data_IF_543193598176
#
_entry.id   IF_543193598176
#
_cell.length_a   1.000
_cell.length_b   1.000
_cell.length_c   1.000
_cell.angle_alpha   90.00
_cell.angle_beta   90.00
_cell.angle_gamma   90.00
#
_symmetry.space_group_name_H-M   'P 1'
#
loop_
_entity.id
_entity.type
_entity.pdbx_description
1 polymer ?
#
# COMPACT_ATOMS: atom_id res chain seq x y z
N UNK A 1 4.70 -31.58 -8.59
CA UNK A 1 5.71 -30.43 -8.59
C UNK A 1 5.27 -29.67 -7.58
N UNK A 2 5.87 -30.18 -6.45
CA UNK A 2 6.11 -29.01 -4.71
C UNK A 2 6.65 -27.93 -4.94
N UNK A 3 5.71 -26.93 -5.06
CA UNK A 3 6.19 -25.38 -5.16
C UNK A 3 6.85 -25.19 -3.86
N UNK A 4 8.55 -24.67 -3.77
CA UNK A 4 9.09 -24.44 -2.45
C UNK A 4 8.94 -23.33 -1.72
N UNK A 5 7.73 -23.91 -0.25
CA UNK A 5 7.26 -22.75 0.46
C UNK A 5 7.70 -21.68 0.79
N UNK A 6 9.52 -21.68 1.15
CA UNK A 6 9.76 -20.08 0.92
C UNK A 6 9.61 -18.85 0.14
N UNK A 7 9.61 -19.57 -1.12
CA UNK A 7 9.26 -18.44 -2.29
C UNK A 7 8.33 -17.91 -2.32
N UNK A 8 7.11 -18.63 -2.02
CA UNK A 8 5.96 -18.31 -2.00
C UNK A 8 5.12 -18.26 -1.19
N UNK A 9 5.73 -18.29 -0.12
CA UNK A 9 5.16 -17.80 1.14
C UNK A 9 4.31 -16.10 1.38
N UNK A 10 5.05 -15.77 1.29
CA UNK A 10 5.23 -14.06 1.37
C UNK A 10 4.19 -13.35 0.28
N UNK A 11 4.49 -13.76 -0.44
CA UNK A 11 3.67 -13.85 -2.15
C UNK A 11 2.44 -14.11 -1.70
N UNK A 12 2.00 -15.39 -0.89
CA UNK A 12 0.76 -15.57 -0.96
C UNK A 12 -0.27 -15.14 0.28
N UNK A 13 0.86 -14.65 1.39
CA UNK A 13 0.31 -13.85 2.62
C UNK A 13 -0.46 -12.58 1.63
N UNK A 14 0.59 -11.92 1.50
CA UNK A 14 0.59 -10.66 0.68
C UNK A 14 -0.82 -10.82 -0.25
N UNK A 15 -0.95 -11.66 -1.59
CA UNK A 15 -2.26 -11.58 -1.91
C UNK A 15 -3.30 -11.77 -1.35
N UNK A 16 -3.45 -12.49 -0.06
CA UNK A 16 -4.70 -13.33 0.93
C UNK A 16 -4.58 -11.36 1.35
N UNK A 17 -4.05 -10.64 2.21
CA UNK A 17 -3.83 -9.39 2.76
C UNK A 17 -4.76 -8.56 1.98
N UNK A 18 -3.90 -8.45 0.27
CA UNK A 18 -4.58 -7.81 -0.71
C UNK A 18 -6.61 -7.90 -1.25
N UNK A 19 -6.95 -9.49 -1.06
CA UNK A 19 -7.99 -9.54 -1.37
C UNK A 19 -8.72 -9.16 0.32
N UNK A 20 -8.54 -9.58 1.21
CA UNK A 20 -9.11 -9.32 2.51
C UNK A 20 -9.39 -7.49 2.63
N UNK A 21 -8.08 -6.29 2.23
CA UNK A 21 -8.14 -5.33 1.91
C UNK A 21 -9.43 -4.55 1.33
N UNK A 22 -9.39 -5.49 0.10
CA UNK A 22 -10.46 -5.12 -0.83
C UNK A 22 -12.25 -5.76 0.07
N UNK A 23 -12.08 -6.71 0.82
CA UNK A 23 -13.57 -6.84 1.14
C UNK A 23 -13.47 -5.66 2.20
N UNK A 24 -12.85 -5.69 3.32
CA UNK A 24 -12.76 -4.57 4.41
C UNK A 24 -13.85 -3.37 3.60
N UNK A 25 -13.07 -2.67 2.45
CA UNK A 25 -13.10 -1.84 1.56
C UNK A 25 -14.70 -1.70 0.95
N UNK A 26 -15.16 -2.96 0.60
CA UNK A 26 -16.48 -3.21 0.59
C UNK A 26 -17.60 -3.42 1.53
N UNK A 27 -17.09 -3.23 2.78
CA UNK A 27 -17.63 -3.43 4.47
C UNK A 27 -18.35 -1.91 4.47
N UNK A 28 -17.26 -0.95 4.28
CA UNK A 28 -16.80 0.53 3.87
C UNK A 28 -18.65 0.84 3.84
N UNK A 29 -18.90 0.44 2.42
CA UNK A 29 -19.51 0.86 1.62
C UNK A 29 -21.11 0.00 2.11
N UNK A 30 -20.93 -0.90 2.97
CA UNK A 30 -22.57 -1.76 3.69
C UNK A 30 -22.76 -0.84 4.68
N UNK A 31 -21.46 -0.48 5.62
CA UNK A 31 -21.50 0.90 6.67
C UNK A 31 -22.67 1.58 6.29
N UNK A 32 -22.19 2.32 5.10
CA UNK A 32 -22.70 3.60 4.64
C UNK A 32 -24.13 3.40 4.33
N UNK A 33 -24.41 2.37 3.81
CA UNK A 33 -25.71 1.52 3.25
C UNK A 33 -26.87 1.38 4.01
N UNK A 34 -26.10 0.67 5.44
CA UNK A 34 -26.72 0.45 6.81
C UNK A 34 -27.05 1.66 7.74
N UNK A 35 -26.42 2.61 7.37
CA UNK A 35 -26.58 4.02 8.51
C UNK A 35 -27.15 4.76 7.73
N UNK A 36 -27.95 4.66 6.32
CA UNK A 36 -28.63 5.56 5.75
C UNK A 36 -29.76 4.75 5.70
N UNK A 37 -30.32 3.29 5.82
CA UNK A 37 -31.72 3.12 5.51
C UNK A 37 -32.03 2.55 7.01
N UNK A 38 -31.10 2.64 7.93
CA UNK A 38 -31.98 2.21 9.45
C UNK A 38 -31.88 3.10 10.43
N UNK A 39 -33.05 3.89 11.15
CA UNK A 39 -32.74 4.99 11.93
C UNK A 39 -32.76 4.20 13.08
N UNK A 40 -33.46 2.74 13.18
CA UNK A 40 -33.33 2.06 14.02
C UNK A 40 -32.01 1.83 14.92
N UNK A 41 -31.43 2.69 16.17
CA UNK A 41 -30.49 2.61 16.47
C UNK A 41 -29.81 1.58 16.97
N UNK A 42 -30.78 0.21 17.58
CA UNK A 42 -30.33 -0.94 17.87
C UNK A 42 -30.11 -1.81 17.34
N UNK A 43 -31.05 -2.22 16.09
CA UNK A 43 -31.09 -2.94 14.98
C UNK A 43 -29.59 -2.47 14.04
N UNK A 44 -29.17 -1.01 13.78
CA UNK A 44 -27.86 -0.77 12.84
C UNK A 44 -26.89 -1.31 13.67
N UNK A 45 -26.65 -1.28 15.50
CA UNK A 45 -25.44 -1.62 16.03
C UNK A 45 -24.83 -3.01 15.98
N UNK A 46 -26.25 -3.95 16.32
CA UNK A 46 -26.54 -5.43 15.90
C UNK A 46 -25.66 -5.69 14.80
N UNK A 47 -26.46 -5.00 13.49
CA UNK A 47 -25.75 -5.58 11.87
C UNK A 47 -24.51 -4.82 12.32
N UNK A 48 -23.72 -3.75 12.37
CA UNK A 48 -22.73 -3.52 12.89
C UNK A 48 -21.42 -4.67 13.23
N UNK A 49 -22.07 -5.29 14.24
CA UNK A 49 -21.25 -6.11 15.18
C UNK A 49 -21.41 -7.59 14.44
N UNK A 50 -22.55 -7.71 13.34
CA UNK A 50 -22.12 -9.02 12.41
C UNK A 50 -21.07 -8.35 11.73
N UNK A 51 -21.40 -7.86 11.09
CA UNK A 51 -20.53 -7.00 9.57
C UNK A 51 -19.33 -7.57 9.92
N UNK A 52 -18.56 -7.28 11.64
CA UNK A 52 -16.86 -7.28 11.75
C UNK A 52 -16.34 -8.88 11.38
N UNK A 53 -17.62 -9.84 11.52
CA UNK A 53 -17.21 -11.09 11.67
C UNK A 53 -17.28 -12.10 10.05
N UNK A 54 -16.37 -12.45 9.82
CA UNK A 54 -16.73 -12.50 8.36
C UNK A 54 -17.54 -14.29 8.15
N UNK A 55 -17.49 -15.06 9.77
CA UNK A 55 -17.94 -16.24 9.26
C UNK A 55 -19.51 -16.19 10.08
N UNK A 56 -19.92 -15.20 10.40
CA UNK A 56 -21.03 -13.97 10.43
C UNK A 56 -21.95 -13.86 10.10
N UNK A 57 -21.70 -12.45 8.98
CA UNK A 57 -22.45 -12.01 8.42
C UNK A 57 -22.64 -12.39 6.95
N UNK A 58 -21.76 -13.92 6.79
CA UNK A 58 -22.33 -14.81 5.59
C UNK A 58 -23.31 -15.44 5.54
N UNK A 59 -23.63 -15.51 6.82
CA UNK A 59 -24.83 -16.54 7.69
C UNK A 59 -26.19 -15.73 7.50
N UNK A 60 -26.18 -14.48 7.69
CA UNK A 60 -26.93 -13.69 8.15
C UNK A 60 -27.47 -13.39 6.50
N UNK A 61 -28.77 -13.44 6.28
CA UNK A 61 -29.33 -13.65 5.15
C UNK A 61 -29.29 -11.65 4.13
N UNK A 62 -29.29 -10.97 5.19
CA UNK A 62 -29.75 -9.39 4.91
C UNK A 62 -28.09 -9.11 4.88
N UNK A 63 -27.21 -9.26 5.30
CA UNK A 63 -25.80 -8.57 5.07
C UNK A 63 -24.95 -9.24 4.08
N UNK A 64 -25.22 -10.52 3.87
CA UNK A 64 -24.90 -11.46 3.04
C UNK A 64 -25.44 -10.86 1.48
N UNK A 65 -26.60 -10.43 1.58
CA UNK A 65 -26.95 -9.96 0.25
C UNK A 65 -26.32 -8.42 -0.26
N UNK A 66 -26.37 -7.63 1.00
CA UNK A 66 -25.29 -6.13 0.79
C UNK A 66 -23.82 -6.20 0.28
N UNK A 67 -23.48 -7.33 1.11
CA UNK A 67 -21.76 -7.63 0.68
C UNK A 67 -22.00 -7.98 -0.53
N UNK A 68 -22.56 -9.02 -1.34
CA UNK A 68 -22.87 -9.53 -2.57
C UNK A 68 -22.87 -8.11 -3.86
N UNK A 69 -23.30 -7.27 -3.42
CA UNK A 69 -23.36 -6.07 -4.10
C UNK A 69 -22.36 -4.70 -4.68
N UNK A 70 -21.44 -4.77 -3.34
CA UNK A 70 -20.32 -4.52 -3.07
C UNK A 70 -19.02 -4.91 -3.36
N UNK A 71 -19.12 -6.18 -3.33
CA UNK A 71 -18.08 -7.41 -2.96
C UNK A 71 -18.29 -8.18 -4.27
N UNK A 72 -18.27 -8.51 -5.49
CA UNK A 72 -18.22 -9.35 -6.27
C UNK A 72 -17.88 -10.91 -6.05
N UNK A 73 -16.11 -10.48 -6.04
CA UNK A 73 -15.35 -11.15 -6.21
C UNK A 73 -14.08 -10.59 -5.47
N UNK A 74 -12.87 -11.54 -4.80
CA UNK A 74 -11.70 -11.13 -4.53
C UNK A 74 -11.01 -10.34 -5.72
N UNK A 75 -9.93 -8.89 -5.21
CA UNK A 75 -9.43 -8.31 -6.34
C UNK A 75 -8.03 -8.37 -5.74
N UNK A 76 -7.17 -8.34 -6.69
CA UNK A 76 -5.16 -8.29 -6.12
C UNK A 76 -5.30 -7.77 -7.59
N UNK A 77 -4.08 -7.13 -7.23
CA UNK A 77 -3.49 -6.21 -8.19
C UNK A 77 -1.53 -7.14 -8.20
N UNK A 78 -1.57 -8.02 -7.34
CA UNK A 78 -0.24 -9.22 -7.56
C UNK A 78 0.36 -9.70 -9.38
N UNK A 79 -0.39 -8.80 -10.45
CA UNK A 79 0.43 -9.08 -11.68
C UNK A 79 1.56 -9.00 -11.35
N UNK A 80 2.61 -9.79 -12.55
CA UNK A 80 4.66 -9.61 -12.64
C UNK A 80 5.33 -9.42 -11.35
N UNK A 81 4.71 -9.76 -10.30
CA UNK A 81 5.53 -9.30 -9.16
C UNK A 81 5.72 -10.67 -7.85
N UNK A 82 6.78 -10.76 -7.28
CA UNK A 82 6.83 -11.59 -6.16
C UNK A 82 7.17 -10.69 -4.92
N UNK A 83 6.96 -11.03 -3.54
CA UNK A 83 7.27 -10.87 -2.50
C UNK A 83 8.06 -12.24 -1.82
N UNK A 84 9.47 -11.71 -1.79
CA UNK A 84 10.57 -12.24 -0.81
C UNK A 84 10.92 -11.97 0.50
N UNK A 85 10.76 -12.82 1.81
CA UNK A 85 11.09 -12.46 2.86
C UNK A 85 12.55 -12.52 3.03
N UNK A 86 13.17 -12.10 4.19
CA UNK A 86 14.56 -11.70 4.45
C UNK A 86 15.12 -13.71 4.18
N UNK A 87 16.16 -13.52 3.89
CA UNK A 87 16.81 -15.22 3.22
C UNK A 87 16.47 -15.85 2.05
N UNK A 88 15.58 -15.46 2.01
CA UNK A 88 14.91 -15.76 0.65
C UNK A 88 15.77 -15.33 -1.08
N UNK A 89 16.70 -13.81 -0.69
CA UNK A 89 17.74 -13.32 -1.50
C UNK A 89 19.03 -13.02 -0.20
N UNK A 90 19.99 -12.69 -1.09
CA UNK A 90 21.41 -12.24 -0.32
C UNK A 90 21.54 -10.87 -0.75
N UNK A 91 22.60 -10.19 -0.94
CA UNK A 91 23.09 -8.65 -1.20
C UNK A 91 24.66 -9.55 -1.19
N UNK A 92 25.13 -8.84 -2.70
CA UNK A 92 26.88 -9.83 -2.78
C UNK A 92 27.09 -8.05 -3.96
N UNK A 93 28.29 -7.72 -3.74
CA UNK A 93 29.31 -7.14 -4.16
C UNK A 93 30.25 -7.57 -5.52
N UNK A 94 29.97 -7.55 -6.39
CA UNK A 94 31.30 -7.92 -7.57
C UNK A 94 31.70 -7.23 -8.55
N UNK A 95 32.75 -6.83 -8.22
CA UNK A 95 33.48 -5.66 -9.91
C UNK A 95 32.72 -4.14 -9.43
N UNK A 96 33.02 -3.68 -8.36
CA UNK A 96 32.35 -2.49 -7.88
C UNK A 96 30.97 -2.43 -8.37
N UNK A 97 29.91 -3.38 -8.89
CA UNK A 97 28.56 -3.48 -8.78
C UNK A 97 27.85 -4.31 -7.70
N UNK A 98 26.72 -3.81 -7.18
CA UNK A 98 25.91 -4.55 -6.07
C UNK A 98 25.12 -5.65 -7.27
N UNK A 99 24.39 -6.40 -6.40
CA UNK A 99 23.85 -7.48 -7.24
C UNK A 99 22.86 -7.95 -5.46
N UNK A 100 21.64 -7.98 -5.87
CA UNK A 100 20.77 -9.02 -5.16
C UNK A 100 20.57 -10.71 -5.74
N UNK A 101 21.03 -11.20 -5.16
CA UNK A 101 20.73 -12.87 -5.37
C UNK A 101 19.62 -13.36 -4.79
N UNK A 102 18.53 -13.99 -6.20
CA UNK A 102 17.26 -14.27 -4.78
C UNK A 102 17.35 -15.57 -5.51
N UNK A 103 16.95 -16.68 -4.47
CA UNK A 103 16.02 -18.11 -4.91
C UNK A 103 15.56 -18.22 -6.34
N UNK A 104 15.98 -19.08 -7.59
CA UNK A 104 15.04 -19.15 -8.48
C UNK A 104 14.20 -20.47 -8.00
N UNK A 105 12.90 -20.94 -9.30
CA UNK A 105 12.31 -22.11 -9.44
C UNK A 105 13.21 -23.22 -9.33
N UNK A 106 14.47 -23.17 -9.98
CA UNK A 106 15.37 -24.25 -10.10
C UNK A 106 16.27 -24.29 -8.32
N UNK A 107 16.08 -25.63 -8.12
CA UNK A 107 16.90 -25.60 -6.85
C UNK A 107 18.43 -25.64 -7.02
N UNK A 108 18.92 -24.98 -6.05
CA UNK A 108 20.77 -24.51 -6.02
C UNK A 108 20.80 -23.63 -6.84
N UNK A 109 19.99 -22.58 -7.55
CA UNK A 109 20.14 -22.05 -8.39
C UNK A 109 19.55 -20.45 -8.02
N UNK A 110 20.55 -19.51 -8.17
CA UNK A 110 19.76 -18.28 -7.80
C UNK A 110 19.72 -17.32 -8.77
N UNK A 111 19.04 -16.45 -9.03
CA UNK A 111 18.90 -15.37 -9.74
C UNK A 111 20.18 -14.07 -9.42
N UNK A 112 20.88 -13.44 -10.09
CA UNK A 112 21.83 -12.35 -9.57
C UNK A 112 20.77 -11.38 -10.05
N UNK A 113 20.89 -10.69 -9.56
CA UNK A 113 19.70 -9.21 -10.49
C UNK A 113 21.26 -7.76 -10.01
N UNK A 114 21.50 -7.11 -11.28
CA UNK A 114 22.08 -5.56 -10.88
C UNK A 114 21.30 -4.67 -9.97
N UNK A 115 21.93 -4.29 -9.17
CA UNK A 115 21.11 -3.06 -8.66
C UNK A 115 21.69 -1.91 -8.25
N UNK A 116 20.96 -0.78 -8.25
CA UNK A 116 21.67 0.81 -9.30
C UNK A 116 22.12 1.36 -7.50
N UNK A 117 21.53 0.95 -6.89
CA UNK A 117 21.91 1.10 -5.17
C UNK A 117 23.29 0.60 -4.34
N UNK A 118 23.44 1.69 -3.48
CA UNK A 118 24.27 1.22 -2.05
C UNK A 118 23.58 1.36 -0.54
N UNK A 119 22.74 1.60 -0.81
CA UNK A 119 21.25 0.86 0.34
C UNK A 119 21.38 -0.51 0.90
N UNK A 120 21.52 -0.49 1.91
CA UNK A 120 21.17 -2.18 2.33
C UNK A 120 19.70 -2.68 2.39
N UNK A 121 19.78 -3.26 1.42
CA UNK A 121 18.12 -3.81 1.83
C UNK A 121 17.97 -5.09 2.56
N UNK A 122 16.86 -4.79 3.53
CA UNK A 122 16.50 -5.57 4.15
C UNK A 122 15.27 -5.65 4.62
N UNK A 123 14.92 -6.53 5.40
CA UNK A 123 13.21 -7.08 5.45
C UNK A 123 12.81 -7.85 4.34
N UNK A 124 10.98 -7.64 3.99
CA UNK A 124 10.39 -8.04 2.82
C UNK A 124 10.89 -7.63 1.82
N UNK A 125 11.04 -7.64 0.25
CA UNK A 125 10.96 -7.22 -0.59
C UNK A 125 9.97 -7.53 -1.44
N UNK A 126 9.57 -6.75 -2.44
CA UNK A 126 9.09 -7.11 -3.79
C UNK A 126 9.59 -7.01 -5.02
N UNK A 127 9.89 -7.53 -5.82
CA UNK A 127 10.19 -7.80 -7.22
C UNK A 127 9.04 -7.54 -8.04
N UNK A 128 9.00 -6.70 -8.69
CA UNK A 128 7.82 -6.21 -10.18
C UNK A 128 8.93 -6.08 -11.63
N UNK A 129 8.54 -6.86 -12.04
CA UNK A 129 8.54 -6.77 -13.52
C UNK A 129 7.75 -5.71 -14.14
N UNK A 130 8.14 -4.86 -15.06
CA UNK A 130 7.38 -3.52 -15.26
C UNK A 130 8.23 -2.80 -17.06
N UNK A 131 7.94 -2.54 -17.82
CA UNK A 131 8.34 -1.99 -19.02
C UNK A 131 9.88 -2.86 -19.20
N UNK A 132 10.15 -4.17 -18.83
CA UNK A 132 11.82 -4.97 -19.61
C UNK A 132 12.49 -4.60 -18.26
N UNK A 133 12.26 -3.85 -17.24
CA UNK A 133 13.02 -3.68 -16.35
C UNK A 133 12.36 -4.46 -15.05
N UNK A 134 13.37 -4.69 -13.75
CA UNK A 134 12.95 -5.68 -12.66
C UNK A 134 13.01 -4.10 -11.78
N UNK A 135 11.84 -3.75 -10.96
CA UNK A 135 11.99 -3.04 -9.82
C UNK A 135 11.95 -3.77 -8.84
N UNK A 136 12.90 -3.78 -7.35
CA UNK A 136 12.85 -3.70 -6.24
C UNK A 136 12.41 -2.86 -4.83
N UNK A 137 10.96 -2.87 -4.49
CA UNK A 137 10.03 -2.00 -3.47
C UNK A 137 10.65 -3.16 -2.42
N UNK A 138 10.99 -1.86 -1.39
CA UNK A 138 11.61 -2.62 -0.09
C UNK A 138 10.92 -0.80 1.06
N UNK A 139 10.53 -1.39 1.81
CA UNK A 139 10.48 -0.17 3.17
C UNK A 139 11.89 -0.02 3.86
N UNK A 140 11.86 1.17 3.81
CA UNK A 140 13.06 1.57 4.97
C UNK A 140 11.94 2.33 5.83
N UNK A 141 13.02 2.30 7.31
CA UNK A 141 12.08 2.86 8.39
C UNK A 141 12.41 4.69 8.12
N UNK A 142 11.97 5.12 8.29
CA UNK A 142 12.07 6.54 8.27
C UNK A 142 12.75 7.38 9.44
N UNK A 143 14.23 7.22 9.61
CA UNK A 143 14.90 7.69 10.58
C UNK A 143 14.95 8.93 11.10
N UNK A 144 14.08 9.68 10.39
CA UNK A 144 14.39 11.57 10.52
C UNK A 144 13.46 11.74 11.16
N UNK A 145 13.96 11.63 12.58
CA UNK A 145 13.82 12.71 13.86
C UNK A 145 13.15 14.15 13.83
N UNK A 146 12.74 14.18 12.49
CA UNK A 146 11.89 15.55 12.13
C UNK A 146 11.37 16.44 13.50
N UNK A 147 11.84 16.52 14.25
CA UNK A 147 11.35 17.12 15.81
C UNK A 147 10.25 18.64 14.92
N UNK A 148 9.26 18.30 15.16
CA UNK A 148 8.76 19.93 14.88
C UNK A 148 8.98 20.46 16.01
N UNK A 149 10.04 22.06 15.58
CA UNK A 149 10.72 22.91 15.67
C UNK A 149 9.75 23.59 17.53
N UNK A 150 10.78 24.19 17.94
CA UNK A 150 9.59 24.93 19.03
C UNK A 150 8.76 26.39 18.67
N UNK A 151 9.27 26.27 17.10
CA UNK A 151 8.78 27.72 16.25
C UNK A 151 7.49 27.66 15.54
N UNK A 152 6.31 28.73 16.13
CA UNK A 152 5.01 28.35 15.17
C UNK A 152 5.48 29.08 14.22
N UNK A 153 4.43 28.93 12.85
CA UNK A 153 4.89 29.83 11.98
C UNK A 153 3.34 29.62 11.18
N UNK A 154 2.43 30.74 11.52
CA UNK A 154 1.84 30.63 10.85
C UNK A 154 1.48 30.64 8.99
N UNK A 155 0.52 29.96 8.00
CA UNK A 155 0.91 29.76 6.87
C UNK A 155 -0.59 30.12 6.30
N UNK A 156 -0.69 31.32 5.86
CA UNK A 156 -1.74 31.44 4.75
C UNK A 156 -1.78 30.81 3.35
N UNK A 157 -3.00 30.53 2.49
CA UNK A 157 -2.70 30.23 1.38
C UNK A 157 -3.26 31.33 0.41
N UNK A 158 -2.24 31.98 -0.58
CA UNK A 158 -2.99 32.82 -1.37
C UNK A 158 -3.78 32.66 -2.79
N UNK A 159 -4.32 33.30 -3.81
CA UNK A 159 -4.11 32.82 -5.11
C UNK A 159 -3.13 33.53 -6.37
N UNK A 160 -2.18 34.63 -5.56
CA UNK A 160 -1.14 35.13 -6.52
C UNK A 160 -0.02 34.51 -5.56
N UNK A 161 -0.09 34.09 -4.67
CA UNK A 161 0.90 33.32 -4.11
C UNK A 161 0.80 32.29 -3.74
N UNK A 162 1.84 31.09 -3.23
CA UNK A 162 0.84 29.61 -2.26
C UNK A 162 1.15 29.82 -1.52
N UNK A 163 1.64 30.43 -0.92
CA UNK A 163 1.91 30.82 0.59
C UNK A 163 2.34 31.98 1.28
N UNK A 164 1.90 32.80 2.28
CA UNK A 164 2.33 33.88 2.99
C UNK A 164 2.17 33.00 4.12
N UNK A 165 3.76 33.57 5.24
CA UNK A 165 3.89 32.85 6.49
C UNK A 165 3.72 34.52 7.61
N UNK A 166 3.80 34.14 8.73
CA UNK A 166 3.24 35.19 9.70
C UNK A 166 3.75 36.05 9.59
N UNK A 167 5.72 35.77 9.71
CA UNK A 167 6.56 37.14 9.10
C UNK A 167 6.50 37.95 8.07
N UNK A 168 5.23 37.72 7.17
CA UNK A 168 5.08 38.41 5.96
C UNK A 168 6.44 38.21 4.93
N UNK A 169 6.85 36.76 4.61
CA UNK A 169 7.65 35.92 3.34
C UNK A 169 6.56 35.60 2.54
N UNK A 170 6.54 35.33 1.10
CA UNK A 170 6.06 35.46 0.39
C UNK A 170 6.61 34.56 -0.57
N UNK A 171 6.60 32.67 -0.68
CA UNK A 171 6.24 31.38 -0.82
C UNK A 171 5.66 31.26 -2.27
N UNK A 172 6.43 31.61 -3.48
CA UNK A 172 5.63 30.99 -4.95
C UNK A 172 5.03 32.06 -5.26
N UNK A 173 5.58 32.88 -5.43
CA UNK A 173 5.50 34.71 -6.11
C UNK A 173 5.45 34.19 -7.28
N UNK A 174 4.10 34.34 -8.44
CA UNK A 174 3.78 34.36 -9.78
C UNK A 174 2.80 33.33 -9.82
N UNK A 175 2.83 32.06 -8.90
CA UNK A 175 1.93 31.31 -8.88
C UNK A 175 0.52 31.63 -9.74
N UNK A 176 -0.39 32.40 -9.54
CA UNK A 176 -1.12 33.07 -10.04
C UNK A 176 -1.44 33.63 -11.47
N UNK A 177 -0.26 33.15 -12.11
CA UNK A 177 0.01 33.99 -13.46
C UNK A 177 -0.02 32.64 -14.29
N UNK A 178 0.84 31.60 -13.57
CA UNK A 178 1.18 29.90 -14.06
C UNK A 178 -0.92 29.67 -14.36
N UNK A 179 -1.40 29.52 -12.69
CA UNK A 179 -2.70 29.25 -12.97
C UNK A 179 -3.31 29.69 -13.93
N UNK A 180 -3.67 30.91 -14.45
CA UNK A 180 -4.13 31.68 -15.10
C UNK A 180 -3.79 31.64 -16.51
N UNK A 181 -2.58 30.82 -17.23
CA UNK A 181 -2.28 30.30 -18.21
C UNK A 181 -2.70 28.94 -18.20
N UNK A 182 -3.43 28.25 -17.86
CA UNK A 182 -3.95 26.71 -17.79
C UNK A 182 -5.39 27.13 -17.51
N UNK A 183 -5.91 28.43 -17.35
CA UNK A 183 -7.50 28.28 -17.38
C UNK A 183 -8.11 28.99 -18.97
#
# INVERSE_FOLDING_TARGET
MILPQRIWRATLSDTLDDVKAYREAAKEKVVRHIFRNIDDKDKRKDLFKKLKNDSVWVNDSYLRRLMRKDWKHGNNHTFNQIVLEPGSYKLFSHNGKNYIEVISLKRGKRIAIPIGTNYSITGQIRLILRDGQVEIHYTIDNTDDRACGNKEIGIDKGYTEVFVDSEGEFYGKGFGEVLSKES
#
